data_IF_161018573317
#
_entry.id   IF_161018573317
#
_cell.length_a   1.000
_cell.length_b   1.000
_cell.length_c   1.000
_cell.angle_alpha   90.00
_cell.angle_beta   90.00
_cell.angle_gamma   90.00
#
_symmetry.space_group_name_H-M   'P 1'
#
loop_
_entity.id
_entity.type
_entity.pdbx_description
1 polymer ?
#
# COMPACT_ATOMS: atom_id res chain seq x y z
N UNK A 1 0.08 11.11 -22.82
CA UNK A 1 -0.54 11.35 -24.33
C UNK A 1 -1.89 12.53 -23.75
N UNK A 2 -2.44 13.33 -24.34
CA UNK A 2 -3.63 13.76 -23.99
C UNK A 2 -4.41 12.87 -24.87
N UNK A 3 -5.26 11.91 -24.82
CA UNK A 3 -6.25 11.97 -25.88
C UNK A 3 -6.34 12.75 -27.43
N UNK A 4 -6.76 12.88 -27.87
CA UNK A 4 -6.99 13.80 -29.28
C UNK A 4 -7.88 14.52 -29.13
N UNK A 5 -9.18 13.83 -28.32
CA UNK A 5 -10.56 14.80 -28.07
C UNK A 5 -10.25 15.36 -26.66
N UNK A 6 -9.28 15.35 -25.96
CA UNK A 6 -8.86 15.86 -24.75
C UNK A 6 -9.03 17.84 -24.95
N UNK A 7 -9.77 18.44 -24.46
CA UNK A 7 -9.85 19.90 -24.62
C UNK A 7 -8.70 20.17 -24.17
N UNK A 8 -7.77 21.30 -24.44
CA UNK A 8 -6.45 22.10 -23.99
C UNK A 8 -7.29 22.99 -22.54
N UNK A 9 -6.62 23.47 -21.78
CA UNK A 9 -6.84 24.55 -20.82
C UNK A 9 -7.45 25.87 -21.53
N UNK A 10 -8.14 26.47 -21.41
CA UNK A 10 -8.39 28.03 -22.62
C UNK A 10 -8.50 29.02 -21.51
N UNK A 11 -7.74 29.77 -21.18
CA UNK A 11 -7.65 30.73 -19.90
C UNK A 11 -8.91 32.10 -20.63
N UNK A 12 -10.07 32.62 -19.52
CA UNK A 12 -11.36 33.08 -20.33
C UNK A 12 -10.92 34.31 -19.61
N UNK A 13 -9.94 34.81 -18.59
CA UNK A 13 -9.91 36.22 -17.87
C UNK A 13 -8.26 37.11 -18.53
N UNK A 14 -8.72 37.62 -18.63
CA UNK A 14 -7.33 38.68 -17.86
C UNK A 14 -6.05 38.25 -17.53
N UNK A 15 -6.50 38.11 -16.38
CA UNK A 15 -5.80 37.34 -14.87
C UNK A 15 -5.45 36.37 -15.15
N UNK A 16 -6.19 35.01 -15.83
CA UNK A 16 -5.87 33.91 -15.81
C UNK A 16 -5.05 33.67 -17.45
N UNK A 17 -4.70 34.40 -18.17
CA UNK A 17 -4.25 34.45 -19.39
C UNK A 17 -2.77 34.76 -19.20
N UNK A 18 -2.58 35.92 -17.98
CA UNK A 18 -1.37 36.66 -17.59
C UNK A 18 -0.86 35.40 -16.58
N UNK A 19 -1.56 34.69 -16.19
CA UNK A 19 -0.68 33.56 -15.03
C UNK A 19 -0.02 32.16 -16.29
N UNK A 20 -1.03 31.97 -17.32
CA UNK A 20 -0.67 30.88 -18.06
C UNK A 20 0.42 31.07 -19.06
N UNK A 21 0.67 32.22 -19.07
CA UNK A 21 1.66 32.84 -19.90
C UNK A 21 3.65 32.95 -19.14
N UNK A 22 3.25 32.76 -17.83
CA UNK A 22 4.16 32.51 -16.81
C UNK A 22 4.63 31.51 -15.99
N UNK A 23 3.67 30.97 -15.58
CA UNK A 23 3.66 30.00 -14.47
C UNK A 23 2.04 29.46 -15.16
N UNK A 24 2.49 27.97 -15.55
CA UNK A 24 0.74 27.66 -16.71
C UNK A 24 0.31 26.66 -15.50
N UNK A 25 -0.06 26.81 -14.24
CA UNK A 25 0.25 26.13 -12.70
C UNK A 25 -1.95 26.04 -13.50
N UNK A 26 -2.51 26.70 -13.67
CA UNK A 26 -4.28 26.69 -14.04
C UNK A 26 -4.25 25.60 -15.53
N UNK A 27 -3.00 25.33 -16.08
CA UNK A 27 -2.90 24.48 -17.23
C UNK A 27 -2.62 23.29 -16.94
N UNK A 28 -1.92 23.30 -15.59
CA UNK A 28 -0.96 21.95 -15.36
C UNK A 28 -2.15 21.31 -14.28
N UNK A 29 -2.90 21.92 -13.56
CA UNK A 29 -3.85 21.31 -12.64
C UNK A 29 -5.32 20.88 -13.75
N UNK A 30 -5.33 21.92 -14.55
CA UNK A 30 -6.66 21.30 -15.37
C UNK A 30 -6.33 20.15 -16.73
N UNK A 31 -4.91 19.76 -16.46
CA UNK A 31 -4.47 18.90 -17.69
C UNK A 31 -4.12 17.45 -16.69
N UNK A 32 -4.01 17.32 -15.33
CA UNK A 32 -3.53 16.94 -14.54
C UNK A 32 -4.96 15.90 -14.08
N UNK A 33 -5.71 17.03 -13.23
CA UNK A 33 -7.04 16.30 -12.43
C UNK A 33 -8.11 16.98 -13.07
N UNK A 34 -8.22 17.79 -13.98
CA UNK A 34 -9.53 18.52 -13.88
C UNK A 34 -10.30 18.12 -15.60
N UNK A 35 -10.88 19.05 -16.37
CA UNK A 35 -11.54 18.65 -17.40
C UNK A 35 -10.61 18.16 -18.68
N UNK A 36 -9.63 18.29 -18.45
CA UNK A 36 -8.41 18.07 -19.91
C UNK A 36 -7.47 16.42 -19.33
N UNK A 37 -8.63 15.88 -18.55
CA UNK A 37 -7.65 14.90 -18.13
C UNK A 37 -9.11 13.72 -18.12
N UNK A 38 -8.82 12.84 -19.32
CA UNK A 38 -10.20 11.98 -19.73
C UNK A 38 -9.88 10.66 -19.32
N UNK A 39 -10.72 9.57 -18.44
CA UNK A 39 -10.44 8.66 -17.69
C UNK A 39 -11.80 7.59 -17.85
N UNK A 40 -10.88 6.25 -18.20
CA UNK A 40 -12.16 5.25 -18.44
C UNK A 40 -13.40 5.51 -17.80
N UNK A 41 -14.66 4.85 -18.07
CA UNK A 41 -15.91 5.82 -17.32
C UNK A 41 -16.07 4.73 -16.30
N UNK A 42 -15.54 3.14 -16.37
CA UNK A 42 -16.13 1.78 -15.88
C UNK A 42 -15.70 1.87 -14.59
N UNK A 43 -14.60 3.10 -14.08
CA UNK A 43 -13.92 2.84 -12.85
C UNK A 43 -14.70 2.30 -11.55
N UNK A 44 -14.73 1.01 -10.78
CA UNK A 44 -15.36 0.70 -9.68
C UNK A 44 -14.88 1.50 -8.28
N UNK A 45 -14.84 1.54 -7.27
CA UNK A 45 -14.50 2.05 -6.19
C UNK A 45 -13.38 1.53 -5.69
N UNK A 46 -12.19 0.45 -6.10
CA UNK A 46 -11.40 0.45 -5.90
C UNK A 46 -10.25 1.35 -6.49
N UNK A 47 -10.15 1.64 -7.22
CA UNK A 47 -9.57 3.11 -8.02
C UNK A 47 -9.72 4.09 -7.17
N UNK A 48 -10.26 4.61 -5.80
CA UNK A 48 -10.42 5.34 -5.15
C UNK A 48 -9.44 4.79 -4.03
N UNK A 49 -8.76 4.15 -3.74
CA UNK A 49 -7.81 3.87 -3.01
C UNK A 49 -6.22 4.66 -2.82
N UNK A 50 -6.47 4.97 -4.71
CA UNK A 50 -4.94 5.94 -4.95
C UNK A 50 -5.45 7.09 -4.15
N UNK A 51 -5.83 8.20 -4.21
CA UNK A 51 -6.62 9.40 -3.71
C UNK A 51 -6.12 9.26 -1.99
N UNK A 52 -7.38 8.21 -1.84
CA UNK A 52 -7.37 7.98 -0.37
C UNK A 52 -5.82 7.77 0.51
N UNK A 53 -4.65 7.45 -0.42
CA UNK A 53 -3.47 6.75 -0.35
C UNK A 53 -2.69 8.29 -0.11
N UNK A 54 -2.68 9.08 -0.48
CA UNK A 54 -2.41 10.59 -0.73
C UNK A 54 -3.15 11.34 0.56
N UNK A 55 -4.45 11.07 0.56
CA UNK A 55 -4.89 11.57 1.91
C UNK A 55 -3.69 11.45 3.18
N UNK A 56 -4.09 10.17 3.04
CA UNK A 56 -3.27 9.73 4.78
C UNK A 56 -1.62 9.79 4.37
N UNK A 57 -1.09 10.16 2.89
CA UNK A 57 0.24 10.77 2.89
C UNK A 57 0.35 11.91 3.94
N UNK A 58 -0.79 12.87 3.36
CA UNK A 58 -1.10 14.21 4.45
C UNK A 58 -1.63 14.39 5.86
N UNK A 59 -2.24 13.48 5.93
CA UNK A 59 -2.71 13.17 7.57
C UNK A 59 -1.39 13.51 7.81
N UNK A 60 -0.65 11.92 7.97
CA UNK A 60 0.90 11.77 8.32
C UNK A 60 2.35 13.38 8.54
N UNK A 61 2.20 13.79 7.28
CA UNK A 61 3.01 14.54 7.24
C UNK A 61 2.19 15.88 7.90
N UNK A 62 1.10 16.15 8.33
CA UNK A 62 0.52 17.53 8.52
C UNK A 62 0.80 16.95 10.13
N UNK A 63 0.28 15.87 10.74
CA UNK A 63 -0.17 15.49 12.34
C UNK A 63 1.48 15.70 12.37
N UNK A 64 2.38 14.96 11.91
CA UNK A 64 3.87 14.17 12.49
C UNK A 64 4.95 15.68 12.25
N UNK A 65 4.40 17.11 11.71
CA UNK A 65 5.16 17.97 11.33
C UNK A 65 4.97 18.69 12.96
N UNK A 66 3.24 18.59 13.25
CA UNK A 66 2.82 18.94 14.71
C UNK A 66 3.44 18.87 15.94
N UNK A 67 3.68 16.92 16.06
CA UNK A 67 4.14 16.20 16.98
C UNK A 67 5.50 16.38 17.00
N UNK A 68 6.19 16.83 16.14
CA UNK A 68 7.60 17.07 15.67
C UNK A 68 8.01 18.25 16.92
N UNK A 69 6.79 19.29 16.69
CA UNK A 69 7.09 20.75 17.60
C UNK A 69 7.09 20.49 18.81
N UNK A 70 6.85 19.01 20.03
CA UNK A 70 6.80 19.21 21.05
C UNK A 70 7.33 17.83 21.31
N UNK A 71 7.70 16.75 20.24
CA UNK A 71 8.71 15.61 21.03
C UNK A 71 10.29 16.03 20.98
N UNK A 72 10.86 15.23 22.14
CA UNK A 72 12.05 15.21 22.37
C UNK A 72 12.76 14.25 22.24
N UNK A 73 13.94 13.91 21.09
CA UNK A 73 14.61 12.88 20.78
C UNK A 73 15.47 12.57 21.46
N UNK A 74 15.51 12.17 22.93
CA UNK A 74 16.44 11.44 23.95
C UNK A 74 15.78 10.35 24.72
N UNK A 75 16.70 9.23 24.89
CA UNK A 75 16.22 8.11 25.52
C UNK A 75 16.00 8.22 27.19
N UNK A 76 16.05 9.43 27.57
CA UNK A 76 16.04 9.69 28.83
C UNK A 76 14.49 10.77 28.78
N UNK A 77 13.84 10.99 27.78
CA UNK A 77 12.68 12.08 27.59
C UNK A 77 11.63 11.32 26.54
N UNK A 78 12.22 10.90 25.21
CA UNK A 78 11.04 10.59 24.67
C UNK A 78 9.79 10.19 25.07
N UNK A 79 9.10 9.05 25.55
CA UNK A 79 8.58 8.41 26.34
C UNK A 79 7.52 9.72 27.06
N UNK A 80 8.52 10.21 27.90
CA UNK A 80 7.72 11.52 28.52
C UNK A 80 7.52 12.21 27.92
N UNK A 81 7.66 12.77 26.93
CA UNK A 81 7.46 13.84 26.00
C UNK A 81 6.33 13.34 25.30
N UNK A 82 5.74 12.18 25.04
CA UNK A 82 5.13 11.73 24.11
C UNK A 82 3.80 11.45 25.29
N UNK A 83 3.61 11.34 26.71
CA UNK A 83 2.92 11.84 27.55
C UNK A 83 2.71 13.14 27.52
N UNK A 84 3.71 13.63 27.84
CA UNK A 84 3.23 15.39 27.53
C UNK A 84 1.94 16.03 26.55
N UNK A 85 2.75 15.04 25.51
CA UNK A 85 1.51 15.67 24.45
C UNK A 85 0.46 15.01 24.45
N UNK A 86 0.13 13.54 24.93
CA UNK A 86 -1.13 13.04 25.65
C UNK A 86 -1.69 14.32 25.88
N UNK A 87 -1.25 14.58 27.24
CA UNK A 87 -1.88 15.53 28.47
C UNK A 87 -2.01 16.98 28.55
N UNK A 88 -0.77 17.36 28.35
CA UNK A 88 -0.36 18.94 28.43
C UNK A 88 -0.72 19.84 27.09
N UNK A 89 -0.64 19.10 26.10
CA UNK A 89 -1.06 20.03 24.51
C UNK A 89 -2.34 19.81 24.39
N UNK A 90 -2.87 20.89 24.00
CA UNK A 90 -4.13 21.09 23.24
C UNK A 90 -4.14 20.18 22.14
N UNK A 91 -5.45 19.80 22.19
CA UNK A 91 -6.04 18.26 21.63
C UNK A 91 -4.55 17.25 21.11
N UNK A 92 -3.63 17.55 21.74
CA UNK A 92 -2.68 16.53 21.71
C UNK A 92 -3.26 15.03 21.60
N UNK A 93 -3.55 14.96 22.07
CA UNK A 93 -4.37 13.37 22.70
C UNK A 93 -4.53 12.66 21.13
N UNK A 94 -5.70 14.23 20.41
CA UNK A 94 -6.23 13.84 19.28
C UNK A 94 -5.38 13.35 17.85
N UNK A 95 -4.20 14.54 17.88
CA UNK A 95 -3.34 14.51 16.90
C UNK A 95 -2.20 13.08 17.22
N UNK A 96 -1.93 12.92 18.61
CA UNK A 96 -1.02 11.77 18.36
C UNK A 96 -1.92 10.51 17.92
N UNK A 97 -2.97 10.53 18.20
CA UNK A 97 -4.15 9.25 17.95
C UNK A 97 -4.55 9.01 16.31
N UNK A 98 -4.66 10.40 15.91
CA UNK A 98 -4.36 10.91 14.28
C UNK A 98 -3.46 10.08 13.47
N UNK A 99 -2.21 10.50 14.02
CA UNK A 99 -1.29 10.16 13.94
C UNK A 99 -0.67 8.75 13.92
N UNK A 100 -1.21 8.17 14.87
CA UNK A 100 -1.10 6.35 15.52
C UNK A 100 -1.72 5.39 14.29
N UNK A 101 -3.16 5.74 14.33
CA UNK A 101 -4.18 5.39 13.67
C UNK A 101 -4.19 5.34 12.37
N UNK A 102 -3.58 6.62 11.72
CA UNK A 102 -3.40 7.15 10.78
C UNK A 102 -2.62 6.07 9.48
N UNK A 103 -1.64 5.65 10.06
CA UNK A 103 -0.23 4.58 10.29
C UNK A 103 -0.90 3.57 9.67
N UNK A 104 -1.72 3.16 10.35
CA UNK A 104 -2.39 1.88 10.52
C UNK A 104 -3.47 1.98 9.03
N UNK A 105 -4.55 3.12 8.95
CA UNK A 105 -5.53 2.83 7.83
C UNK A 105 -4.87 3.35 6.31
N UNK A 106 -3.33 4.27 6.78
CA UNK A 106 -2.11 4.04 5.47
C UNK A 106 -2.11 2.66 5.23
N UNK A 107 -1.42 1.79 5.41
CA UNK A 107 -1.17 0.52 4.95
C UNK A 107 -2.68 -0.07 4.87
N UNK A 108 -4.17 -0.13 5.13
CA UNK A 108 -5.48 -0.95 4.94
C UNK A 108 -5.34 -0.23 3.43
N UNK A 109 -5.22 0.79 3.49
CA UNK A 109 -5.57 1.59 1.85
C UNK A 109 -4.65 0.92 1.03
N UNK A 110 -2.99 1.17 1.34
CA UNK A 110 -2.34 0.25 0.10
C UNK A 110 -2.26 -0.86 0.33
N UNK A 111 -2.36 -1.62 1.26
CA UNK A 111 -2.70 -2.84 1.07
C UNK A 111 -3.88 -3.34 -0.11
N UNK A 112 -5.15 -2.74 -0.05
CA UNK A 112 -6.40 -2.69 -0.83
C UNK A 112 -5.61 -2.34 -2.12
N UNK A 113 -4.88 -1.37 -2.35
CA UNK A 113 -4.54 -0.69 -3.72
C UNK A 113 -3.54 -2.10 -4.27
N UNK A 114 -2.40 -2.46 -3.71
CA UNK A 114 -1.78 -3.42 -4.06
C UNK A 114 -2.72 -4.56 -4.71
N UNK A 115 -3.29 -5.02 -4.12
CA UNK A 115 -4.34 -6.22 -4.42
C UNK A 115 -4.98 -5.95 -5.13
N UNK A 116 -5.28 -4.45 -5.42
CA UNK A 116 -6.30 -4.32 -6.47
C UNK A 116 -5.04 -4.45 -8.18
N UNK A 117 -4.19 -3.93 -7.92
CA UNK A 117 -3.66 -3.85 -8.91
C UNK A 117 -2.54 -5.52 -9.61
N UNK A 118 -2.91 -6.15 -8.43
CA UNK A 118 -2.85 -7.58 -8.67
C UNK A 118 -3.73 -7.83 -9.66
N UNK A 119 -4.80 -7.95 -9.24
CA UNK A 119 -6.32 -8.18 -9.64
C UNK A 119 -6.35 -8.03 -11.28
N UNK A 120 -6.14 -6.63 -11.00
CA UNK A 120 -7.21 -5.84 -12.54
C UNK A 120 -5.39 -6.35 -13.64
N UNK A 121 -4.18 -6.77 -13.10
CA UNK A 121 -3.17 -7.04 -13.56
C UNK A 121 -2.69 -5.31 -14.27
N UNK A 122 -2.92 -4.61 -13.38
CA UNK A 122 -2.40 -3.05 -13.97
C UNK A 122 -1.36 -2.21 -13.44
N UNK A 123 0.17 -3.68 -13.18
CA UNK A 123 1.48 -3.72 -13.54
C UNK A 123 2.20 -4.52 -14.70
N UNK A 124 0.99 -4.78 -15.53
CA UNK A 124 1.37 -5.21 -16.89
C UNK A 124 1.70 -4.09 -18.04
N UNK A 125 2.01 -4.55 -18.94
CA UNK A 125 2.89 -3.37 -19.93
C UNK A 125 1.25 -2.60 -20.39
N UNK A 126 1.42 -1.11 -20.67
CA UNK A 126 2.64 -0.41 -20.08
C UNK A 126 2.61 0.16 -19.06
N UNK A 127 2.07 -0.09 -17.86
CA UNK A 127 2.57 0.25 -16.96
C UNK A 127 3.24 -0.26 -15.69
N UNK A 128 4.47 -0.93 -16.01
CA UNK A 128 5.61 -1.45 -15.47
C UNK A 128 6.32 -0.62 -14.52
N UNK A 129 6.26 0.60 -15.00
CA UNK A 129 7.10 2.15 -14.06
C UNK A 129 6.15 2.22 -12.97
N UNK A 130 4.77 2.04 -13.19
CA UNK A 130 3.84 2.86 -12.32
C UNK A 130 3.51 1.87 -10.93
N UNK A 131 4.01 0.45 -11.37
CA UNK A 131 4.24 -0.85 -10.61
C UNK A 131 5.22 -0.29 -9.53
N UNK A 132 6.79 -0.39 -10.40
CA UNK A 132 7.57 0.05 -10.05
C UNK A 132 7.72 1.10 -8.78
N UNK A 133 7.62 2.08 -9.07
CA UNK A 133 7.61 3.04 -8.19
C UNK A 133 6.47 3.47 -7.22
N UNK A 134 5.22 2.05 -6.93
CA UNK A 134 4.45 2.07 -6.36
C UNK A 134 4.94 1.32 -4.78
N UNK A 135 5.66 0.30 -5.50
CA UNK A 135 6.72 -1.04 -5.14
C UNK A 135 7.65 -0.27 -3.92
N UNK A 136 8.85 0.98 -4.78
CA UNK A 136 9.15 1.57 -3.81
C UNK A 136 8.75 2.99 -2.68
N UNK A 137 7.31 3.45 -3.33
CA UNK A 137 6.72 3.87 -2.16
C UNK A 137 5.99 3.12 -0.78
N UNK A 138 6.17 1.61 -1.71
CA UNK A 138 5.23 0.85 -0.08
C UNK A 138 6.83 0.21 0.69
N UNK A 139 7.87 0.17 0.32
CA UNK A 139 9.00 -0.16 1.07
C UNK A 139 9.54 1.38 1.80
N UNK A 140 9.16 2.53 1.39
CA UNK A 140 9.86 3.89 2.12
C UNK A 140 8.28 4.30 3.05
N UNK A 141 7.03 3.65 2.66
CA UNK A 141 5.97 3.74 3.76
C UNK A 141 6.42 2.71 5.53
N UNK A 142 7.08 1.48 4.42
CA UNK A 142 7.59 0.29 5.73
C UNK A 142 8.40 0.88 6.22
N UNK A 143 9.52 1.58 5.66
CA UNK A 143 10.90 2.07 6.58
C UNK A 143 10.72 3.07 7.80
N UNK A 144 9.69 4.18 6.82
CA UNK A 144 8.91 5.83 7.72
C UNK A 144 8.00 4.91 8.93
N UNK A 145 7.29 3.85 8.66
CA UNK A 145 6.36 3.56 9.83
C UNK A 145 7.09 2.90 10.75
N UNK A 146 8.42 2.00 10.49
CA UNK A 146 9.14 1.31 11.82
C UNK A 146 9.47 2.22 12.29
N UNK A 147 10.82 3.49 11.52
CA UNK A 147 11.21 4.27 12.61
C UNK A 147 10.39 5.27 13.49
N UNK A 148 9.25 5.96 12.73
CA UNK A 148 8.05 6.50 13.52
C UNK A 148 7.61 5.48 15.17
N UNK A 149 7.57 4.12 14.50
CA UNK A 149 7.03 3.39 16.18
C UNK A 149 8.63 3.42 17.16
N UNK A 150 9.75 3.42 16.50
CA UNK A 150 10.63 3.40 17.45
C UNK A 150 10.46 4.81 18.43
N UNK A 151 10.06 5.99 18.12
CA UNK A 151 10.23 7.07 18.70
C UNK A 151 9.61 7.36 19.98
N UNK A 152 8.22 6.72 20.18
CA UNK A 152 7.82 6.86 21.85
C UNK A 152 8.79 5.90 22.20
N UNK A 153 9.82 4.90 22.25
CA UNK A 153 10.72 4.94 23.17
C UNK A 153 9.83 3.77 24.61
N UNK A 154 9.03 3.08 23.71
CA UNK A 154 8.60 1.71 24.31
C UNK A 154 9.04 0.76 24.64
N UNK A 155 8.35 -0.26 25.39
CA UNK A 155 8.77 -2.09 25.04
C UNK A 155 8.81 -2.60 23.56
N UNK A 156 7.86 -1.82 22.98
CA UNK A 156 7.57 -2.22 21.64
C UNK A 156 8.35 -1.75 21.02
N UNK A 157 8.52 -0.55 20.81
CA UNK A 157 9.79 0.57 20.21
C UNK A 157 11.07 -0.41 19.95
N UNK A 158 11.89 -0.15 21.60
CA UNK A 158 12.99 -0.29 21.76
C UNK A 158 13.12 -2.14 21.03
N UNK A 159 12.75 -3.34 21.45
CA UNK A 159 12.42 -4.57 21.02
C UNK A 159 12.54 -4.29 19.48
N UNK A 160 11.31 -4.01 18.78
CA UNK A 160 10.93 -3.84 18.03
C UNK A 160 12.55 -3.13 16.75
N UNK A 161 13.24 -2.47 17.25
CA UNK A 161 14.25 -1.53 16.71
C UNK A 161 15.57 -2.68 16.89
N UNK A 162 15.98 -3.61 18.09
CA UNK A 162 17.01 -4.82 18.18
C UNK A 162 16.56 -5.50 17.38
N UNK A 163 15.63 -6.22 17.30
CA UNK A 163 14.88 -7.27 16.19
C UNK A 163 15.18 -7.18 14.34
N UNK A 164 14.91 -5.70 14.49
CA UNK A 164 14.65 -5.22 12.74
C UNK A 164 15.74 -4.75 12.74
N UNK A 165 17.05 -4.11 13.31
CA UNK A 165 18.07 -4.06 13.07
C UNK A 165 18.85 -5.37 13.00
N UNK A 166 19.17 -5.69 13.96
CA UNK A 166 19.36 -7.55 13.96
C UNK A 166 19.13 -8.15 12.95
N UNK A 167 18.26 -7.91 11.80
CA UNK A 167 18.58 -8.75 10.35
C UNK A 167 19.31 -8.80 9.70
N UNK A 168 19.94 -7.45 9.65
CA UNK A 168 20.95 -6.76 8.88
C UNK A 168 21.98 -7.98 9.17
N UNK A 169 22.74 -7.69 10.37
CA UNK A 169 23.57 -9.42 10.91
C UNK A 169 23.34 -10.12 10.71
N UNK A 170 22.38 -10.95 9.76
CA UNK A 170 22.79 -12.23 9.50
C UNK A 170 23.17 -12.14 7.99
N UNK A 171 23.87 -11.15 7.50
CA UNK A 171 24.52 -11.37 6.51
C UNK A 171 25.83 -11.46 6.62
N UNK A 172 26.75 -12.89 6.06
CA UNK A 172 28.01 -12.49 6.37
C UNK A 172 28.73 -11.51 5.69
N UNK A 173 30.04 -11.25 6.49
CA UNK A 173 31.17 -10.38 6.21
C UNK A 173 30.45 -8.92 6.68
N UNK A 174 29.24 -8.15 6.05
CA UNK A 174 28.62 -6.81 5.87
C UNK A 174 27.81 -6.47 7.00
N UNK A 175 26.84 -7.80 7.50
CA UNK A 175 26.05 -7.66 8.07
C UNK A 175 26.30 -6.88 9.88
N UNK A 176 27.43 -7.20 10.23
CA UNK A 176 27.42 -7.11 11.76
C UNK A 176 27.57 -5.30 11.84
N UNK A 177 29.05 -4.84 10.58
CA UNK A 177 29.49 -3.23 10.58
C UNK A 177 28.22 -2.50 9.89
N UNK A 178 27.15 -3.01 9.23
CA UNK A 178 26.24 -2.53 8.70
C UNK A 178 24.90 -2.20 9.57
N UNK A 179 24.60 -3.29 10.67
CA UNK A 179 24.28 -3.00 12.02
C UNK A 179 24.60 -2.09 13.03
N UNK A 180 25.62 -2.22 13.14
CA UNK A 180 26.55 -1.30 13.96
C UNK A 180 26.93 0.64 13.63
N UNK A 181 26.34 0.63 12.02
CA UNK A 181 26.74 1.43 11.15
C UNK A 181 25.10 2.26 11.30
N UNK A 182 23.91 1.58 11.37
CA UNK A 182 22.69 1.45 11.41
C UNK A 182 22.43 1.96 12.80
N UNK A 183 22.86 1.48 13.71
CA UNK A 183 22.25 2.04 15.78
C UNK A 183 23.09 2.85 15.92
N UNK A 184 24.52 2.48 15.43
CA UNK A 184 25.76 4.23 15.64
C UNK A 184 26.10 3.62 17.19
N UNK A 185 25.78 2.25 17.18
CA UNK A 185 26.80 1.33 18.67
C UNK A 185 26.14 -0.11 18.44
N UNK A 186 26.24 -1.25 19.43
CA UNK A 186 26.46 -2.37 19.53
C UNK A 186 25.06 -2.82 19.72
N UNK A 187 24.01 -1.84 20.57
CA UNK A 187 22.72 -1.84 20.90
C UNK A 187 21.60 -0.95 20.15
N UNK A 188 20.55 -0.44 20.04
CA UNK A 188 19.51 0.69 20.38
C UNK A 188 19.78 1.09 21.20
N UNK A 189 20.20 2.87 21.22
CA UNK A 189 20.41 3.86 22.05
C UNK A 189 20.39 5.28 21.16
N UNK A 190 20.70 6.30 22.31
CA UNK A 190 20.44 7.68 21.93
C UNK A 190 20.84 8.10 20.79
N UNK A 191 21.86 7.42 19.73
CA UNK A 191 22.57 7.64 18.50
C UNK A 191 21.38 6.84 17.63
N UNK A 192 20.62 5.86 18.07
CA UNK A 192 19.98 5.11 17.18
C UNK A 192 18.43 5.76 17.37
N UNK A 193 18.39 6.26 17.93
CA UNK A 193 16.80 6.85 18.67
C UNK A 193 16.91 8.78 17.47
N UNK A 194 18.15 9.69 17.82
CA UNK A 194 18.18 10.65 17.19
C UNK A 194 18.22 10.37 15.34
N UNK A 195 18.93 9.06 14.72
CA UNK A 195 18.77 9.10 13.45
C UNK A 195 17.78 8.57 13.05
N UNK A 196 17.02 7.40 13.77
CA UNK A 196 15.71 7.53 13.64
C UNK A 196 14.51 8.36 13.73
N UNK A 197 14.76 9.43 14.29
CA UNK A 197 13.34 10.81 14.57
C UNK A 197 14.10 11.63 12.82
N UNK A 198 15.26 11.73 12.58
CA UNK A 198 15.61 12.77 11.43
C UNK A 198 15.21 11.93 10.57
N UNK A 199 15.33 10.29 9.81
CA UNK A 199 14.82 10.15 8.71
C UNK A 199 13.38 9.66 8.81
N UNK A 200 12.78 9.03 9.96
CA UNK A 200 11.50 9.65 10.07
C UNK A 200 10.87 10.95 10.16
N UNK A 201 11.08 11.14 9.80
CA UNK A 201 10.95 13.21 9.13
C UNK A 201 11.55 13.66 7.76
N UNK A 202 12.47 12.80 7.65
CA UNK A 202 12.39 13.08 6.21
C UNK A 202 12.05 12.39 4.91
N UNK A 203 11.27 11.30 5.50
CA UNK A 203 11.08 10.16 4.42
C UNK A 203 9.93 10.32 3.88
N UNK A 204 8.72 10.68 4.25
CA UNK A 204 7.63 11.34 4.80
C UNK A 204 7.56 11.89 3.09
N UNK A 205 8.69 13.11 2.69
CA UNK A 205 8.96 13.95 1.80
C UNK A 205 9.73 13.11 0.61
N UNK A 206 10.28 12.27 1.10
CA UNK A 206 10.87 10.90 0.25
C UNK A 206 9.28 10.81 -0.83
N UNK A 207 8.62 9.88 -0.11
CA UNK A 207 7.72 9.20 -0.41
C UNK A 207 7.18 10.50 -1.36
N UNK A 208 6.44 11.82 -0.90
CA UNK A 208 5.51 12.36 -1.51
C UNK A 208 6.07 13.10 -3.24
N UNK A 209 7.79 13.00 -2.95
CA UNK A 209 8.93 13.33 -4.25
C UNK A 209 8.35 11.92 -4.89
N UNK A 210 8.13 10.59 -4.80
CA UNK A 210 7.94 9.27 -5.23
C UNK A 210 6.64 9.29 -6.07
N UNK A 211 5.84 10.04 -4.68
CA UNK A 211 3.91 9.90 -5.53
C UNK A 211 4.07 10.74 -7.16
N UNK A 212 4.41 11.99 -6.62
CA UNK A 212 4.28 12.79 -7.99
C UNK A 212 4.90 11.57 -9.14
N UNK A 213 5.88 11.50 -9.18
CA UNK A 213 6.72 10.43 -9.91
C UNK A 213 5.69 9.23 -10.58
N UNK A 214 5.17 8.72 -9.17
CA UNK A 214 3.56 7.52 -9.78
C UNK A 214 2.78 8.31 -9.78
N UNK A 215 2.55 9.43 -10.27
CA UNK A 215 1.97 10.13 -10.56
C UNK A 215 1.82 10.54 -12.16
N UNK A 216 3.04 10.88 -12.21
CA UNK A 216 3.22 11.20 -13.51
C UNK A 216 2.95 10.19 -14.27
N UNK A 217 3.78 9.01 -13.81
CA UNK A 217 4.42 7.91 -14.89
C UNK A 217 2.97 7.47 -15.36
N UNK A 218 1.63 7.52 -14.28
CA UNK A 218 0.50 7.06 -14.52
C UNK A 218 -0.07 8.14 -15.59
N UNK A 219 -0.02 8.93 -15.97
CA UNK A 219 -0.06 9.98 -16.56
C UNK A 219 0.09 9.90 -17.90
N UNK A 220 1.29 9.11 -18.25
CA UNK A 220 1.32 8.48 -19.48
C UNK A 220 0.77 7.83 -20.54
N UNK A 221 0.58 6.33 -19.66
CA UNK A 221 -0.58 5.38 -20.54
C UNK A 221 -2.41 5.55 -19.72
N UNK A 222 -2.03 6.75 -18.63
CA UNK A 222 -3.34 6.60 -18.51
C UNK A 222 -4.00 5.56 -17.31
N UNK A 223 -5.44 5.61 -16.62
CA UNK A 223 -5.50 4.29 -15.48
C UNK A 223 -5.96 3.18 -16.51
N UNK A 224 -5.54 1.99 -15.69
CA UNK A 224 -6.33 0.71 -15.81
C UNK A 224 -7.99 0.44 -15.84
N UNK A 225 -8.29 -0.12 -15.98
CA UNK A 225 -9.99 -0.21 -15.72
C UNK A 225 -10.56 -1.64 -15.49
N UNK A 226 -11.57 -1.87 -14.81
CA UNK A 226 -11.84 -3.20 -14.62
C UNK A 226 -11.89 -4.32 -15.53
N UNK A 227 -11.61 -3.94 -16.77
CA UNK A 227 -11.97 -5.08 -18.16
C UNK A 227 -10.49 -5.13 -18.42
N UNK A 228 -9.33 -4.30 -18.06
CA UNK A 228 -8.30 -4.18 -18.64
C UNK A 228 -8.13 -3.99 -20.43
N UNK A 229 -9.77 -3.40 -20.88
CA UNK A 229 -9.39 -2.89 -22.17
C UNK A 229 -8.62 -1.63 -22.33
N UNK A 230 -7.96 -1.45 -23.21
CA UNK A 230 -7.56 0.04 -23.44
C UNK A 230 -8.60 0.91 -24.14
N UNK A 231 -8.52 2.45 -23.96
CA UNK A 231 -9.47 3.49 -24.64
C UNK A 231 -9.30 3.76 -25.57
N UNK A 232 -10.09 3.65 -26.44
CA UNK A 232 -10.39 3.48 -28.14
C UNK A 232 -11.22 5.20 -28.44
N UNK A 233 -12.18 5.09 -27.97
CA UNK A 233 -12.59 6.44 -28.22
C UNK A 233 -13.50 7.54 -26.94
N UNK A 234 -13.20 8.92 -27.38
CA UNK A 234 -14.18 9.33 -26.65
C UNK A 234 -15.37 9.03 -25.27
N UNK A 235 -15.68 8.39 -26.11
CA UNK A 235 -17.22 7.61 -25.51
C UNK A 235 -16.59 6.57 -24.24
N UNK A 236 -15.38 6.32 -24.52
CA UNK A 236 -14.62 5.07 -23.02
C UNK A 236 -14.61 5.73 -22.08
N UNK A 237 -14.17 7.68 -22.06
CA UNK A 237 -13.93 7.93 -21.04
C UNK A 237 -14.81 9.22 -20.81
N UNK A 238 -14.53 9.97 -19.68
CA UNK A 238 -15.12 11.11 -18.66
C UNK A 238 -14.16 11.90 -18.76
N UNK A 239 -14.14 13.17 -18.55
CA UNK A 239 -13.25 14.27 -17.93
C UNK A 239 -12.96 13.68 -16.25
N UNK A 240 -11.74 13.75 -15.26
CA UNK A 240 -11.39 13.38 -14.13
C UNK A 240 -12.34 14.17 -13.28
N UNK A 241 -12.68 15.84 -13.52
CA UNK A 241 -13.59 16.62 -12.45
C UNK A 241 -14.46 17.11 -13.85
N UNK A 242 -15.81 16.88 -13.51
CA UNK A 242 -16.09 16.66 -11.75
C UNK A 242 -16.80 15.38 -11.68
N UNK A 243 -16.62 14.33 -12.32
CA UNK A 243 -17.41 13.16 -12.11
C UNK A 243 -16.28 11.98 -11.12
N UNK A 244 -15.02 12.14 -11.29
CA UNK A 244 -14.17 11.10 -10.41
C UNK A 244 -13.76 12.06 -8.98
N UNK A 245 -13.61 13.50 -9.09
CA UNK A 245 -13.58 14.78 -8.20
C UNK A 245 -14.42 14.37 -7.00
N UNK A 246 -15.70 14.51 -7.60
CA UNK A 246 -17.24 14.03 -6.88
C UNK A 246 -17.27 12.23 -6.14
N UNK A 247 -17.28 11.40 -6.85
CA UNK A 247 -17.31 10.26 -6.35
C UNK A 247 -15.52 10.17 -5.62
N UNK A 248 -14.47 10.62 -5.71
CA UNK A 248 -13.52 10.31 -4.83
C UNK A 248 -13.47 11.09 -3.65
N UNK A 249 -14.30 11.89 -3.60
CA UNK A 249 -14.69 13.11 -2.54
C UNK A 249 -15.71 12.70 -1.43
N UNK A 250 -16.96 11.48 -2.24
CA UNK A 250 -17.76 11.24 -1.39
C UNK A 250 -17.02 9.86 -0.65
N UNK A 251 -16.61 8.53 -1.23
CA UNK A 251 -15.71 7.61 -0.85
C UNK A 251 -14.84 7.70 -0.05
N UNK A 252 -13.76 9.25 -0.03
CA UNK A 252 -13.26 9.26 1.17
C UNK A 252 -13.83 9.96 2.12
N UNK A 253 -15.11 10.83 2.18
CA UNK A 253 -15.30 11.12 3.42
C UNK A 253 -16.23 9.56 4.18
N UNK A 254 -16.57 8.96 3.52
CA UNK A 254 -16.87 7.85 3.81
C UNK A 254 -15.77 6.64 5.04
N UNK A 255 -14.67 7.39 4.45
CA UNK A 255 -13.73 6.38 4.72
C UNK A 255 -12.82 7.01 5.95
N UNK A 256 -12.80 8.74 5.93
CA UNK A 256 -12.47 9.54 7.14
C UNK A 256 -13.54 9.00 7.99
N UNK A 257 -14.94 8.75 8.02
CA UNK A 257 -15.88 9.05 8.85
C UNK A 257 -15.47 7.65 9.75
N UNK A 258 -14.95 6.74 9.02
CA UNK A 258 -14.61 5.02 9.65
C UNK A 258 -13.49 5.55 10.20
N UNK A 259 -12.27 6.17 9.69
CA UNK A 259 -11.14 7.04 10.27
C UNK A 259 -11.26 7.32 11.78
N UNK A 260 -12.22 8.50 11.74
CA UNK A 260 -12.87 9.40 13.20
C UNK A 260 -13.22 8.21 13.97
N UNK A 261 -14.43 7.61 13.52
CA UNK A 261 -14.76 6.38 14.75
C UNK A 261 -13.97 5.66 14.96
N UNK A 262 -12.72 4.70 14.42
CA UNK A 262 -12.06 4.05 15.42
C UNK A 262 -10.82 5.19 16.33
N UNK A 263 -10.15 6.42 15.52
CA UNK A 263 -9.65 7.47 16.45
C UNK A 263 -10.48 7.52 17.68
N UNK A 264 -11.33 8.15 17.42
CA UNK A 264 -12.36 8.87 18.47
C UNK A 264 -12.64 7.72 19.65
N UNK A 265 -13.04 6.76 19.36
CA UNK A 265 -13.96 5.20 19.94
C UNK A 265 -12.94 4.39 20.16
N UNK A 266 -12.17 4.26 20.00
CA UNK A 266 -11.56 3.00 19.72
C UNK A 266 -9.92 3.04 19.63
N UNK A 267 -9.03 4.25 19.75
CA UNK A 267 -7.37 4.68 19.49
C UNK A 267 -6.82 3.56 19.76
N UNK A 268 -6.67 2.68 20.98
CA UNK A 268 -5.80 1.98 21.05
C UNK A 268 -6.28 0.49 20.80
N UNK A 269 -6.86 0.43 19.83
CA UNK A 269 -7.21 -1.03 19.00
C UNK A 269 -6.47 -1.37 17.83
N UNK A 270 -6.07 -0.79 17.42
CA UNK A 270 -4.94 -1.70 16.28
C UNK A 270 -3.59 -0.87 16.78
N UNK A 271 -3.15 -0.68 18.53
CA UNK A 271 -1.83 -0.84 18.97
C UNK A 271 -1.52 -2.19 19.68
N UNK A 272 0.14 -1.93 20.26
CA UNK A 272 -0.15 -2.90 21.05
C UNK A 272 0.26 -2.46 22.74
N UNK A 273 -0.51 -2.96 23.58
CA UNK A 273 -0.30 -2.06 24.83
C UNK A 273 0.89 -2.09 25.79
N UNK A 274 1.84 -2.93 25.58
CA UNK A 274 3.31 -3.22 26.03
C UNK A 274 4.30 -1.53 25.52
N UNK A 275 3.58 -1.09 24.41
CA UNK A 275 4.26 0.15 24.35
C UNK A 275 3.66 1.50 25.04
N UNK A 276 2.89 1.01 25.85
CA UNK A 276 2.28 2.06 27.17
C UNK A 276 3.61 1.71 28.50
N UNK A 277 4.45 1.02 28.02
CA UNK A 277 5.54 0.78 29.38
C UNK A 277 7.12 1.38 28.62
N UNK A 278 7.66 2.32 29.62
CA UNK A 278 8.98 2.34 28.88
C UNK A 278 9.81 1.69 28.44
N UNK A 279 10.38 1.63 27.50
CA UNK A 279 11.99 0.80 27.22
C UNK A 279 12.94 0.07 28.44
N UNK A 280 12.79 -0.90 28.47
CA UNK A 280 13.64 -1.71 29.42
C UNK A 280 14.73 -2.54 28.77
N UNK A 281 16.01 -2.05 28.57
CA UNK A 281 17.10 -2.76 27.58
C UNK A 281 17.32 -4.48 28.54
N UNK A 282 17.14 -4.31 29.53
CA UNK A 282 17.19 -5.62 30.37
C UNK A 282 16.26 -6.80 30.16
N UNK A 283 15.14 -5.95 30.22
CA UNK A 283 13.41 -7.14 29.84
C UNK A 283 12.87 -7.20 28.71
N UNK A 284 13.34 -8.01 27.96
CA UNK A 284 11.93 -8.39 26.64
C UNK A 284 10.86 -8.76 26.76
N UNK A 285 9.61 -8.14 26.42
CA UNK A 285 8.71 -8.30 26.58
C UNK A 285 8.11 -9.69 26.51
N UNK A 286 7.14 -10.56 27.17
CA UNK A 286 7.07 -12.44 26.97
C UNK A 286 6.20 -12.61 25.68
N UNK A 287 5.69 -11.17 25.56
CA UNK A 287 4.86 -11.49 23.80
C UNK A 287 5.27 -10.33 22.83
N UNK A 288 6.47 -10.08 22.59
CA UNK A 288 6.63 -9.19 21.42
C UNK A 288 6.85 -9.51 20.02
N UNK A 289 5.44 -8.86 19.43
CA UNK A 289 5.06 -8.97 17.89
C UNK A 289 5.46 -7.11 17.37
N UNK A 290 5.97 -7.49 15.87
CA UNK A 290 5.74 -5.70 14.94
C UNK A 290 4.09 -5.66 15.38
N UNK A 291 3.84 -4.53 14.71
CA UNK A 291 2.70 -4.49 13.94
C UNK A 291 1.69 -5.05 12.65
N UNK A 292 0.76 -4.68 13.10
CA UNK A 292 -0.27 -5.78 12.23
C UNK A 292 -0.10 -5.48 10.78
N UNK A 293 0.22 -4.77 10.27
CA UNK A 293 0.56 -4.54 8.57
C UNK A 293 1.66 -5.29 7.92
N UNK A 294 2.93 -5.78 9.16
CA UNK A 294 3.90 -6.04 9.05
C UNK A 294 3.89 -7.60 9.48
N UNK A 295 2.88 -8.23 9.90
CA UNK A 295 2.63 -9.67 10.29
C UNK A 295 3.01 -10.79 9.42
N UNK A 296 2.40 -10.27 8.08
CA UNK A 296 2.60 -11.12 6.93
C UNK A 296 4.11 -11.66 6.47
N UNK A 297 4.71 -10.66 6.61
CA UNK A 297 6.46 -10.37 6.53
C UNK A 297 6.86 -11.18 7.55
N UNK A 298 6.72 -10.46 8.74
CA UNK A 298 7.26 -11.35 10.37
C UNK A 298 7.17 -12.64 10.38
N UNK A 299 5.49 -13.26 9.88
CA UNK A 299 5.22 -14.69 9.80
C UNK A 299 5.98 -15.39 8.52
N UNK A 300 6.59 -15.05 7.47
CA UNK A 300 7.42 -15.36 6.30
C UNK A 300 8.82 -15.74 7.21
N UNK A 301 9.03 -14.48 7.88
CA UNK A 301 10.44 -14.89 8.02
C UNK A 301 10.86 -15.61 9.11
N UNK A 302 9.81 -15.69 10.03
CA UNK A 302 10.43 -16.87 10.93
C UNK A 302 9.66 -18.54 10.67
N UNK A 303 9.23 -18.84 9.39
CA UNK A 303 9.11 -19.95 9.00
C UNK A 303 9.86 -20.84 9.27
N UNK A 304 11.25 -20.11 9.00
CA UNK A 304 12.41 -21.13 8.72
C UNK A 304 13.67 -21.03 9.37
N UNK A 305 12.86 -21.98 10.32
CA UNK A 305 13.61 -22.95 11.57
C UNK A 305 15.13 -23.39 11.86
N UNK A 306 15.46 -23.97 10.60
CA UNK A 306 16.51 -25.12 10.07
C UNK A 306 17.72 -24.67 9.34
N UNK A 307 18.34 -25.03 10.07
CA UNK A 307 19.91 -24.75 8.99
C UNK A 307 19.56 -25.45 8.04
N UNK A 308 19.83 -24.77 6.56
CA UNK A 308 20.18 -25.69 5.85
C UNK A 308 20.45 -24.67 4.42
N UNK A 309 22.31 -25.31 4.27
CA UNK A 309 23.24 -24.77 2.90
C UNK A 309 23.45 -23.31 3.82
N UNK A 310 22.65 -22.46 4.11
CA UNK A 310 22.61 -21.54 4.78
C UNK A 310 22.04 -21.33 5.95
N UNK A 311 22.34 -20.77 7.46
CA UNK A 311 21.59 -20.56 8.79
C UNK A 311 20.27 -20.12 8.40
N UNK A 312 19.38 -20.39 9.01
CA UNK A 312 17.82 -20.05 9.27
C UNK A 312 17.91 -18.98 9.53
N UNK A 313 18.45 -17.82 10.12
CA UNK A 313 18.15 -16.94 10.52
C UNK A 313 18.47 -15.87 9.40
N UNK A 314 19.63 -16.26 8.24
CA UNK A 314 19.69 -15.83 7.01
C UNK A 314 18.78 -15.70 6.04
N UNK A 315 18.27 -17.57 5.89
CA UNK A 315 16.82 -17.83 5.60
C UNK A 315 15.71 -16.88 5.74
N UNK A 316 15.49 -17.17 6.49
CA UNK A 316 14.25 -16.30 7.01
C UNK A 316 14.20 -14.66 6.55
N UNK A 317 15.38 -13.87 6.56
CA UNK A 317 15.37 -12.28 6.43
C UNK A 317 15.80 -12.76 4.83
N UNK A 318 16.06 -13.36 3.82
CA UNK A 318 16.32 -13.48 2.63
C UNK A 318 14.67 -13.59 2.08
N UNK A 319 13.76 -14.08 2.78
CA UNK A 319 12.89 -14.52 2.35
C UNK A 319 11.48 -13.67 2.66
N UNK A 320 11.49 -13.35 3.33
CA UNK A 320 11.38 -11.68 4.08
C UNK A 320 11.23 -10.79 3.01
N UNK A 321 12.36 -10.67 2.40
CA UNK A 321 12.95 -9.60 1.72
C UNK A 321 12.18 -9.91 0.14
N UNK A 322 12.60 -11.09 0.04
CA UNK A 322 12.19 -11.53 -1.67
C UNK A 322 10.52 -11.42 -1.62
N UNK A 323 9.46 -11.88 -0.28
CA UNK A 323 8.43 -11.49 -0.56
C UNK A 323 7.57 -10.65 -1.07
N UNK A 324 8.61 -9.29 -0.64
CA UNK A 324 8.51 -7.70 -1.31
C UNK A 324 9.08 -7.68 -2.63
N UNK A 325 10.35 -7.92 -3.04
CA UNK A 325 11.31 -8.09 -4.29
C UNK A 325 10.95 -8.38 -5.18
N UNK A 326 10.46 -9.64 -4.78
CA UNK A 326 9.91 -10.48 -5.89
C UNK A 326 8.67 -9.97 -7.17
N UNK A 327 7.80 -8.97 -6.33
CA UNK A 327 7.27 -7.99 -6.92
C UNK A 327 7.53 -7.10 -7.59
N UNK A 328 8.63 -7.05 -7.95
CA UNK A 328 9.32 -5.86 -9.17
C UNK A 328 8.95 -6.80 -10.31
N UNK A 329 9.56 -8.19 -10.32
CA UNK A 329 9.64 -8.84 -11.18
C UNK A 329 8.35 -9.34 -11.74
N UNK A 330 7.01 -9.16 -11.41
CA UNK A 330 5.73 -9.63 -11.35
C UNK A 330 5.31 -9.20 -12.94
N UNK A 331 5.60 -8.03 -13.84
CA UNK A 331 5.73 -7.73 -14.90
C UNK A 331 5.54 -8.81 -15.34
N UNK A 332 7.22 -9.23 -15.86
CA UNK A 332 7.46 -10.46 -16.12
C UNK A 332 7.45 -11.45 -15.86
N UNK A 333 6.77 -11.87 -15.03
CA UNK A 333 5.91 -13.09 -14.39
C UNK A 333 4.67 -13.86 -14.83
N UNK A 334 3.91 -12.63 -14.59
CA UNK A 334 2.86 -12.95 -15.61
C UNK A 334 2.74 -12.72 -17.24
N UNK A 335 3.13 -13.69 -17.93
CA UNK A 335 2.96 -13.42 -19.22
C UNK A 335 1.11 -13.32 -20.08
N UNK A 336 0.28 -13.53 -19.14
CA UNK A 336 -0.88 -13.85 -20.12
C UNK A 336 -0.84 -12.48 -20.62
N UNK A 337 -1.73 -12.17 -21.75
CA UNK A 337 -2.14 -11.43 -23.02
C UNK A 337 -3.35 -10.85 -22.15
N UNK A 338 -4.01 -11.37 -21.62
CA UNK A 338 -5.30 -10.72 -20.64
C UNK A 338 -5.15 -9.68 -19.72
N UNK A 339 -4.91 -8.54 -18.94
CA UNK A 339 -4.65 -7.87 -18.52
C UNK A 339 -5.59 -8.31 -16.69
N UNK A 340 -6.82 -7.90 -16.85
CA UNK A 340 -8.17 -7.99 -16.10
C UNK A 340 -8.24 -9.27 -15.55
N UNK A 341 -8.16 -9.69 -14.37
CA UNK A 341 -8.19 -10.76 -13.80
C UNK A 341 -9.58 -11.38 -13.70
N UNK A 342 -10.75 -10.57 -13.79
CA UNK A 342 -12.24 -11.19 -14.28
C UNK A 342 -12.31 -11.57 -15.26
N UNK A 343 -11.77 -11.51 -16.56
CA UNK A 343 -11.43 -12.31 -17.45
C UNK A 343 -10.78 -13.78 -17.45
N UNK A 344 -10.31 -14.10 -16.24
CA UNK A 344 -9.31 -15.43 -16.33
C UNK A 344 -9.63 -16.02 -14.96
N UNK A 345 -10.44 -17.23 -15.56
CA UNK A 345 -10.93 -17.70 -14.28
C UNK A 345 -10.18 -18.67 -13.08
N UNK A 346 -8.82 -19.37 -13.86
CA UNK A 346 -7.92 -20.28 -13.06
C UNK A 346 -6.91 -19.11 -12.53
N UNK A 347 -6.99 -17.99 -13.17
CA UNK A 347 -6.15 -17.04 -11.98
C UNK A 347 -6.96 -16.89 -11.09
N UNK A 348 -8.38 -16.14 -10.98
CA UNK A 348 -9.48 -15.53 -9.77
C UNK A 348 -9.73 -16.21 -9.32
N UNK A 349 -9.49 -17.41 -8.95
CA UNK A 349 -9.32 -19.12 -8.31
C UNK A 349 -8.52 -18.93 -7.06
N UNK A 350 -6.74 -18.65 -8.10
CA UNK A 350 -5.56 -18.78 -6.85
C UNK A 350 -5.33 -17.49 -6.43
N UNK A 351 -5.82 -16.34 -7.37
CA UNK A 351 -5.84 -14.92 -6.63
C UNK A 351 -6.39 -14.83 -5.43
N UNK A 352 -7.73 -15.21 -5.23
CA UNK A 352 -8.60 -15.58 -4.24
C UNK A 352 -7.87 -16.55 -2.57
N UNK A 353 -7.17 -17.66 -3.51
CA UNK A 353 -6.38 -18.53 -2.54
C UNK A 353 -5.15 -17.49 -1.91
N UNK A 354 -5.02 -16.54 -2.83
CA UNK A 354 -3.50 -15.83 -2.25
C UNK A 354 -3.90 -14.91 -0.71
N UNK A 355 -5.13 -13.98 -1.23
CA UNK A 355 -5.43 -13.19 -0.79
C UNK A 355 -5.66 -14.03 0.64
N UNK A 356 -6.70 -15.15 0.90
CA UNK A 356 -6.79 -16.29 1.92
C UNK A 356 -5.19 -16.53 2.67
N UNK A 357 -4.17 -16.53 1.95
CA UNK A 357 -2.72 -16.82 2.56
C UNK A 357 -2.27 -16.03 3.23
N UNK A 358 -2.44 -14.73 2.25
CA UNK A 358 -1.99 -13.54 3.12
C UNK A 358 -2.53 -13.13 4.08
N UNK A 359 -3.76 -13.47 5.18
CA UNK A 359 -4.78 -13.51 5.85
C UNK A 359 -4.42 -14.17 6.98
N UNK A 360 -3.79 -15.48 6.20
CA UNK A 360 -3.28 -16.33 7.12
C UNK A 360 -1.98 -16.46 7.78
N UNK A 361 -1.27 -15.71 6.77
CA UNK A 361 0.48 -15.49 7.12
C UNK A 361 0.21 -14.00 8.29
N UNK A 362 -0.88 -13.71 7.73
CA UNK A 362 -0.89 -12.75 9.14
C UNK A 362 -1.37 -13.00 10.36
N UNK A 363 -2.48 -13.89 10.32
CA UNK A 363 -2.79 -14.58 11.64
C UNK A 363 -1.54 -15.08 12.20
N UNK A 364 -0.41 -15.99 11.30
CA UNK A 364 0.44 -16.69 11.97
C UNK A 364 1.41 -15.99 12.48
N UNK A 365 1.71 -14.33 12.24
CA UNK A 365 2.33 -13.76 12.49
C UNK A 365 2.33 -13.26 14.08
N UNK A 366 0.75 -13.29 14.44
CA UNK A 366 0.79 -12.25 15.92
C UNK A 366 0.82 -13.71 16.64
N UNK A 367 0.36 -15.14 16.18
CA UNK A 367 0.63 -16.46 17.44
C UNK A 367 1.72 -16.23 18.10
N UNK A 368 2.15 -17.10 18.78
CA UNK A 368 3.15 -17.91 19.01
C UNK A 368 4.28 -18.74 18.58
N UNK A 369 5.48 -19.07 18.43
CA UNK A 369 6.10 -19.51 17.38
C UNK A 369 6.81 -21.04 18.17
N UNK A 370 5.04 -21.61 17.81
CA UNK A 370 4.89 -22.84 18.51
C UNK A 370 4.32 -23.82 17.45
N UNK A 371 4.35 -25.04 17.66
CA UNK A 371 3.01 -25.87 16.71
C UNK A 371 1.31 -25.42 17.27
N UNK A 372 0.54 -25.23 16.39
CA UNK A 372 0.63 -25.61 14.94
C UNK A 372 0.91 -24.11 14.32
N UNK A 373 1.35 -23.03 14.71
CA UNK A 373 1.38 -22.03 13.84
C UNK A 373 2.75 -22.04 13.31
N UNK A 374 3.77 -22.86 13.47
CA UNK A 374 5.10 -23.16 12.80
C UNK A 374 4.83 -23.61 10.82
N UNK A 375 3.68 -25.00 11.56
CA UNK A 375 3.94 -25.83 10.21
C UNK A 375 2.75 -24.80 9.45
N UNK A 376 1.60 -24.16 10.00
CA UNK A 376 1.05 -23.39 9.38
C UNK A 376 1.64 -22.35 8.24
N UNK A 377 2.38 -21.66 9.03
CA UNK A 377 3.50 -20.27 8.56
C UNK A 377 3.97 -20.78 7.50
N UNK A 378 4.91 -21.99 7.62
CA UNK A 378 5.39 -23.11 6.44
C UNK A 378 4.76 -22.93 5.20
N UNK A 379 3.86 -23.84 5.58
CA UNK A 379 2.72 -24.18 4.15
C UNK A 379 2.49 -22.93 3.52
N UNK A 380 1.90 -22.05 4.13
CA UNK A 380 1.50 -20.41 4.04
C UNK A 380 2.47 -19.88 2.92
N UNK A 381 3.67 -19.40 3.30
CA UNK A 381 5.12 -18.95 3.01
C UNK A 381 5.20 -19.89 1.45
N UNK A 382 5.33 -20.99 1.55
CA UNK A 382 5.19 -22.05 0.15
C UNK A 382 4.50 -21.46 -0.68
N UNK A 383 3.57 -21.36 -0.15
CA UNK A 383 1.74 -21.30 -1.07
C UNK A 383 2.61 -20.05 -1.54
N UNK A 384 2.69 -18.96 -0.45
CA UNK A 384 3.28 -17.84 -1.35
C UNK A 384 3.97 -17.35 -2.08
N UNK A 385 5.03 -17.95 -2.26
CA UNK A 385 6.23 -17.97 -3.39
C UNK A 385 5.61 -19.06 -4.40
N UNK A 386 4.98 -20.30 -4.50
CA UNK A 386 4.86 -20.97 -5.44
C UNK A 386 3.85 -20.22 -6.22
N UNK A 387 3.19 -19.86 -5.44
CA UNK A 387 1.96 -18.57 -6.51
C UNK A 387 2.75 -17.73 -7.14
N UNK A 388 3.55 -16.90 -7.01
CA UNK A 388 4.28 -15.95 -7.57
C UNK A 388 5.16 -16.79 -8.61
N UNK A 389 5.96 -17.28 -8.61
CA UNK A 389 6.98 -18.02 -9.11
C UNK A 389 6.95 -19.07 -10.10
N UNK A 390 5.32 -20.44 -9.69
CA UNK A 390 5.18 -21.08 -10.36
C UNK A 390 3.80 -21.24 -10.96
N UNK A 391 3.22 -21.09 -10.16
CA UNK A 391 1.47 -20.96 -10.57
C UNK A 391 1.20 -19.97 -11.46
N UNK A 392 1.30 -18.94 -11.07
CA UNK A 392 1.14 -17.62 -12.15
C UNK A 392 1.66 -17.65 -13.77
N UNK A 393 3.10 -17.68 -13.42
CA UNK A 393 3.68 -18.18 -14.85
C UNK A 393 3.10 -19.41 -15.71
N UNK A 394 2.32 -20.42 -14.89
CA UNK A 394 1.95 -21.71 -15.41
C UNK A 394 0.29 -21.30 -16.15
N UNK A 395 -0.22 -20.89 -15.21
CA UNK A 395 -1.54 -19.97 -15.42
C UNK A 395 -1.08 -19.16 -16.72
N UNK A 396 -0.73 -18.22 -16.75
CA UNK A 396 -0.52 -17.02 -17.77
C UNK A 396 -0.10 -18.42 -19.49
N UNK A 397 -0.01 -19.74 -19.48
CA UNK A 397 0.88 -19.96 -20.18
C UNK A 397 -0.52 -21.47 -20.55
N UNK A 398 -1.19 -21.58 -19.60
CA UNK A 398 -2.08 -22.87 -20.40
C UNK A 398 -3.57 -21.80 -20.35
N UNK A 399 -3.89 -21.24 -19.16
CA UNK A 399 -5.54 -20.95 -19.04
C UNK A 399 -6.06 -20.36 -20.52
N UNK A 400 -7.02 -20.71 -20.62
CA UNK A 400 -7.89 -19.98 -22.14
C UNK A 400 -8.32 -18.99 -21.28
N UNK A 401 -8.55 -17.81 -21.75
CA UNK A 401 -9.33 -16.67 -20.85
C UNK A 401 -11.16 -16.23 -21.49
N UNK A 402 -11.59 -15.65 -20.71
CA UNK A 402 -12.80 -15.56 -21.08
C UNK A 402 -12.86 -14.65 -22.26
N UNK A 403 -14.09 -14.14 -23.29
CA UNK A 403 -14.27 -12.84 -24.02
C UNK A 403 -13.68 -11.61 -23.12
N UNK A 404 -12.94 -10.76 -24.21
CA UNK A 404 -12.86 -9.19 -23.45
C UNK A 404 -14.05 -8.51 -24.25
N UNK A 405 -14.69 -7.35 -23.39
CA UNK A 405 -15.73 -6.64 -24.21
C UNK A 405 -14.92 -5.75 -25.22
N UNK A 406 -15.55 -5.24 -26.60
CA UNK A 406 -14.78 -4.86 -27.76
C UNK A 406 -14.36 -3.15 -27.15
N UNK A 407 -15.09 -2.82 -26.16
CA UNK A 407 -14.86 -1.24 -25.64
C UNK A 407 -15.14 -1.14 -24.11
N UNK A 408 -14.89 -0.20 -23.45
CA UNK A 408 -15.15 0.52 -22.48
C UNK A 408 -16.82 0.92 -22.38
N UNK A 409 -17.23 0.83 -23.00
CA UNK A 409 -18.43 1.65 -22.83
C UNK A 409 -19.32 0.16 -23.26
N UNK A 410 -19.36 -0.67 -24.01
CA UNK A 410 -19.93 -1.98 -24.01
C UNK A 410 -20.33 -2.67 -22.76
N UNK A 411 -19.17 -2.51 -21.92
CA UNK A 411 -19.12 -2.99 -20.34
C UNK A 411 -19.68 -2.54 -19.44
N UNK A 412 -20.16 -1.42 -19.60
CA UNK A 412 -21.35 -0.29 -18.81
C UNK A 412 -22.52 -1.00 -19.24
N UNK A 413 -23.21 -0.79 -20.67
CA UNK A 413 -24.15 -1.04 -21.46
C UNK A 413 -24.82 -2.58 -20.94
N UNK A 414 -24.21 -3.66 -20.76
CA UNK A 414 -24.45 -4.84 -20.82
C UNK A 414 -24.39 -5.24 -19.99
N UNK A 415 -23.27 -5.18 -19.01
CA UNK A 415 -23.09 -5.76 -17.44
C UNK A 415 -21.78 -6.69 -17.51
N UNK A 416 -20.96 -6.63 -16.82
CA UNK A 416 -19.93 -8.02 -16.49
C UNK A 416 -20.52 -9.40 -16.52
N UNK A 417 -21.48 -9.27 -16.18
CA UNK A 417 -22.04 -10.80 -16.39
C UNK A 417 -22.86 -11.18 -17.49
N UNK A 418 -22.91 -10.44 -18.66
CA UNK A 418 -23.65 -11.02 -19.46
C UNK A 418 -22.53 -11.06 -20.82
N UNK A 419 -21.16 -10.43 -20.62
CA UNK A 419 -20.02 -10.46 -21.52
C UNK A 419 -19.43 -11.13 -21.51
N UNK A 420 -18.85 -11.65 -19.91
CA UNK A 420 -18.30 -13.13 -19.59
C UNK A 420 -18.86 -14.68 -20.12
N UNK A 421 -19.71 -14.51 -21.31
CA UNK A 421 -20.70 -15.91 -21.58
C UNK A 421 -19.44 -15.97 -22.99
N UNK A 422 -19.41 -17.25 -22.94
CA UNK A 422 -18.76 -17.96 -24.81
C UNK A 422 -19.63 -17.08 -25.98
N UNK A 423 -19.16 -16.76 -26.83
CA UNK A 423 -19.65 -16.25 -27.85
C UNK A 423 -20.60 -17.42 -28.17
N UNK A 424 -21.51 -16.57 -28.41
CA UNK A 424 -22.96 -17.37 -29.10
C UNK A 424 -23.75 -18.34 -27.82
N UNK A 425 -23.66 -18.30 -26.59
CA UNK A 425 -24.42 -18.24 -25.36
C UNK A 425 -25.20 -17.29 -24.90
N UNK A 426 -26.71 -16.61 -25.07
CA UNK A 426 -27.45 -15.72 -24.38
C UNK A 426 -27.04 -15.84 -22.81
N UNK A 427 -27.30 -15.12 -21.83
CA UNK A 427 -27.15 -15.37 -20.77
C UNK A 427 -28.54 -16.67 -20.51
N UNK A 428 -28.31 -17.45 -19.18
CA UNK A 428 -29.70 -17.92 -18.80
C UNK A 428 -30.67 -17.08 -18.49
N UNK A 429 -32.28 -16.80 -18.73
CA UNK A 429 -32.91 -16.09 -18.65
C UNK A 429 -33.65 -16.17 -16.98
N UNK A 430 -32.94 -15.26 -16.07
CA UNK A 430 -32.81 -14.88 -14.67
C UNK A 430 -31.92 -14.12 -13.98
N UNK A 431 -31.18 -13.60 -14.43
CA UNK A 431 -30.19 -13.17 -13.82
C UNK A 431 -30.20 -11.35 -13.88
N UNK A 432 -31.58 -10.64 -15.03
CA UNK A 432 -31.67 -9.28 -14.99
C UNK A 432 -32.18 -9.31 -14.10
N UNK A 433 -31.78 -8.72 -12.92
CA UNK A 433 -32.13 -7.67 -12.08
C UNK A 433 -32.66 -6.26 -12.90
N UNK A 434 -33.81 -6.42 -13.19
CA UNK A 434 -35.20 -4.97 -13.62
C UNK A 434 -34.61 -3.74 -13.06
N UNK A 435 -34.00 -3.26 -13.11
CA UNK A 435 -33.61 -1.99 -13.00
C UNK A 435 -35.00 -0.47 -13.47
N UNK A 436 -36.17 -1.39 -12.66
CA UNK A 436 -37.52 -0.55 -12.87
C UNK A 436 -36.88 1.17 -12.47
N UNK A 437 -37.00 1.72 -13.28
CA UNK A 437 -36.84 3.26 -13.08
C UNK A 437 -38.29 3.98 -12.00
N UNK A 438 -38.40 4.37 -11.00
CA UNK A 438 -39.46 5.42 -10.60
C UNK A 438 -38.61 5.99 -9.90
#
# INVERSE_FOLDING_TARGET
>A
MSFSWAKPYEPKTGLGRWFDERLPLPRLVYGAIGGGYPVPRNLNYFWNFGVLAGAFLMIQIVTGIVLAMWYYSSVDGAFNSVEHIMRDVNAGWMIRYLHMNGASFFFIVTYIHIFRGLYYGSYKAPRELVWMLGLVIYLLMMATAFMGYVLPWGQMSYWGAQVITGFFSAFPVVGEPLRVFLLGGFAPDQAALTRFFSLHYLLPFVIAAVVILHIWALHIPGSSNPTGVDVKTEKDTLPFHPFYTAKDGWFAAAFLALFALVTFFAPNMLGHPDNYIPADPLATPAHIVPEWYFWPFYAILRAFTVDFILPAKLWGVLAMFAAILLLFFLPWLDKSPVRSGSYRPVFKRFFWILVVDVIILGICGVKPVEQPWIAISQVATMYYFLHFLVILPLIAKFETPLPLPNSITESVLHGEAAEAAPAGQSPRPGSVATATAE
#
